data_IF_631616631844
#
_entry.id   IF_631616631844
#
_cell.length_a   1.000
_cell.length_b   1.000
_cell.length_c   1.000
_cell.angle_alpha   90.00
_cell.angle_beta   90.00
_cell.angle_gamma   90.00
#
_symmetry.space_group_name_H-M   'P 1'
#
loop_
_entity.id
_entity.type
_entity.pdbx_description
1 polymer ?
#
# COMPACT_ATOMS: atom_id res chain seq x y z
N UNK A 1 20.85 30.07 3.33
CA UNK A 1 20.51 28.76 2.27
C UNK A 1 19.90 29.14 2.04
N UNK A 2 19.09 29.19 0.70
CA UNK A 2 18.11 29.62 -0.07
C UNK A 2 16.70 29.18 0.54
N UNK A 3 15.68 30.06 0.51
CA UNK A 3 14.07 30.19 0.65
C UNK A 3 14.14 29.09 -0.63
N UNK A 4 14.56 29.02 -2.01
CA UNK A 4 14.15 28.40 -3.03
C UNK A 4 14.43 27.51 -3.53
N UNK A 5 15.08 26.26 -2.97
CA UNK A 5 15.49 24.98 -2.76
C UNK A 5 14.04 24.01 -3.34
N UNK A 6 13.35 24.27 -2.55
CA UNK A 6 12.17 23.24 -2.71
C UNK A 6 11.40 23.58 -4.35
N UNK A 7 11.02 24.73 -4.69
CA UNK A 7 10.98 25.62 -5.37
C UNK A 7 11.68 25.05 -7.11
N UNK A 8 13.05 25.57 -6.76
CA UNK A 8 14.06 24.48 -7.41
C UNK A 8 13.57 23.03 -8.36
N UNK A 9 13.80 22.15 -6.96
CA UNK A 9 13.58 20.87 -7.35
C UNK A 9 12.47 20.84 -7.92
N UNK A 10 11.34 21.79 -7.51
CA UNK A 10 9.98 21.48 -8.59
C UNK A 10 10.26 21.42 -9.94
N UNK A 11 10.77 22.88 -10.01
CA UNK A 11 10.69 23.23 -11.06
C UNK A 11 12.03 22.69 -12.08
N UNK A 12 12.73 21.53 -11.54
CA UNK A 12 13.58 21.02 -12.62
C UNK A 12 12.88 19.80 -12.64
N UNK A 13 11.45 19.68 -12.12
CA UNK A 13 10.24 18.47 -12.47
C UNK A 13 10.30 16.97 -11.14
N UNK A 14 11.11 17.81 -10.14
CA UNK A 14 11.06 17.09 -8.91
C UNK A 14 9.53 16.77 -8.52
N UNK A 15 8.89 15.87 -8.28
CA UNK A 15 7.46 16.14 -7.60
C UNK A 15 6.95 14.42 -7.16
N UNK A 16 6.07 14.40 -6.05
CA UNK A 16 5.50 13.29 -5.70
C UNK A 16 5.13 12.27 -6.71
N UNK A 17 5.97 10.87 -6.42
CA UNK A 17 5.74 9.66 -7.41
C UNK A 17 6.42 9.96 -8.62
N UNK A 18 7.87 10.65 -8.88
CA UNK A 18 9.08 10.85 -9.31
C UNK A 18 10.50 9.80 -8.90
N UNK A 19 10.88 9.54 -9.85
CA UNK A 19 12.17 8.05 -9.39
C UNK A 19 12.94 8.37 -10.06
N UNK A 20 14.35 7.68 -9.92
CA UNK A 20 15.55 7.67 -10.33
C UNK A 20 16.35 6.27 -9.70
N UNK A 21 16.87 5.45 -10.62
CA UNK A 21 17.86 4.52 -10.63
C UNK A 21 18.82 4.71 -9.92
N UNK A 22 19.33 3.91 -9.00
CA UNK A 22 20.37 4.04 -7.61
C UNK A 22 21.99 4.19 -8.91
N UNK A 23 21.80 3.49 -9.97
CA UNK A 23 23.14 4.02 -10.80
C UNK A 23 23.35 5.13 -11.45
N UNK A 24 22.41 6.07 -11.01
CA UNK A 24 23.08 7.40 -11.75
C UNK A 24 23.46 8.35 -10.41
N UNK A 25 23.09 7.47 -9.71
CA UNK A 25 24.06 8.34 -7.83
C UNK A 25 25.11 7.90 -7.60
N UNK A 26 25.63 9.14 -6.65
CA UNK A 26 27.25 8.94 -6.91
C UNK A 26 27.53 8.28 -5.95
N UNK A 27 28.88 7.29 -5.84
CA UNK A 27 28.91 6.25 -4.59
C UNK A 27 28.69 6.86 -3.04
N UNK A 28 29.25 8.14 -3.11
CA UNK A 28 28.97 8.79 -1.84
C UNK A 28 27.76 9.20 -1.21
N UNK A 29 26.54 9.22 -2.32
CA UNK A 29 25.64 9.44 -1.60
C UNK A 29 24.39 9.27 -0.86
N UNK A 30 25.18 7.85 -0.30
CA UNK A 30 24.68 7.42 1.21
C UNK A 30 24.94 8.43 2.21
N UNK A 31 26.28 9.16 2.25
CA UNK A 31 26.69 9.89 3.21
C UNK A 31 25.43 11.00 3.66
N UNK A 32 24.60 11.34 2.82
CA UNK A 32 24.00 12.45 2.98
C UNK A 32 22.35 11.91 3.47
N UNK A 33 22.27 10.57 3.29
CA UNK A 33 21.08 10.25 3.35
C UNK A 33 20.69 9.73 5.25
N UNK A 34 19.52 9.64 5.60
CA UNK A 34 19.12 8.79 6.96
C UNK A 34 18.27 8.07 6.80
N UNK A 35 18.29 6.84 7.12
CA UNK A 35 17.39 6.04 6.67
C UNK A 35 17.38 5.01 7.77
N UNK A 36 16.08 4.27 7.66
CA UNK A 36 15.71 3.26 9.12
C UNK A 36 16.40 2.28 8.46
N UNK A 37 16.94 1.60 7.46
CA UNK A 37 17.02 0.16 6.98
C UNK A 37 18.88 0.48 7.23
N UNK A 38 19.11 -1.08 7.38
CA UNK A 38 20.82 -1.22 7.79
C UNK A 38 21.19 -1.75 6.30
N UNK A 39 22.72 -0.51 6.18
CA UNK A 39 23.18 -1.28 4.79
C UNK A 39 22.65 -0.30 3.58
N UNK A 40 22.63 0.74 3.85
CA UNK A 40 22.12 2.07 3.00
C UNK A 40 23.18 1.90 1.67
N UNK A 41 23.73 2.00 1.78
CA UNK A 41 25.40 2.13 1.13
C UNK A 41 25.14 0.79 -0.30
N UNK A 42 25.30 -0.06 0.44
CA UNK A 42 24.34 -1.66 -0.35
C UNK A 42 23.51 -1.89 -1.02
N UNK A 43 22.38 -0.66 -0.42
CA UNK A 43 21.28 -0.82 -1.48
C UNK A 43 21.04 0.61 -2.38
N UNK A 44 22.01 1.62 -2.29
CA UNK A 44 22.19 2.89 -3.02
C UNK A 44 22.93 2.46 -4.14
N UNK A 45 23.89 1.34 -4.02
CA UNK A 45 25.05 1.23 -4.84
C UNK A 45 24.38 -0.34 -6.29
N UNK A 46 23.31 -1.24 -5.95
CA UNK A 46 22.50 -2.05 -6.52
C UNK A 46 22.15 -1.11 -7.94
N UNK A 47 22.08 -1.29 -8.80
CA UNK A 47 22.15 -1.32 -9.84
C UNK A 47 20.25 -1.66 -10.22
N UNK A 48 19.78 -3.31 -9.70
CA UNK A 48 18.62 -2.81 -9.69
C UNK A 48 17.44 -2.15 -8.66
N UNK A 49 18.15 -0.95 -8.01
CA UNK A 49 17.27 -0.34 -6.81
C UNK A 49 16.89 0.74 -7.42
N UNK A 50 16.28 1.47 -7.41
CA UNK A 50 15.07 3.02 -7.59
C UNK A 50 15.05 3.74 -6.17
N UNK A 51 15.16 4.88 -6.41
CA UNK A 51 14.17 5.91 -5.52
C UNK A 51 13.16 6.47 -5.82
N UNK A 52 12.21 6.32 -5.10
CA UNK A 52 11.07 6.91 -5.34
C UNK A 52 10.37 8.12 -4.71
N UNK A 53 10.49 9.25 -4.75
CA UNK A 53 10.10 10.05 -4.37
C UNK A 53 8.43 10.23 -3.63
N UNK A 54 8.53 10.30 -2.08
CA UNK A 54 7.19 10.19 -1.33
C UNK A 54 6.74 11.21 -0.85
N UNK A 55 7.38 12.45 -0.64
CA UNK A 55 7.18 13.47 -0.06
C UNK A 55 6.21 14.31 -1.06
N UNK A 56 4.74 14.80 -0.71
CA UNK A 56 4.14 15.30 -0.78
C UNK A 56 4.67 16.76 -1.96
N UNK A 57 4.25 17.69 -3.61
CA UNK A 57 4.33 18.17 -4.07
C UNK A 57 4.60 19.58 -2.98
N UNK A 58 3.53 19.81 -1.91
CA UNK A 58 2.96 20.80 -1.00
C UNK A 58 4.38 20.70 0.08
N UNK A 59 5.07 19.30 0.41
CA UNK A 59 6.38 19.54 1.30
C UNK A 59 7.32 19.36 0.30
N UNK A 60 7.66 19.10 -0.81
CA UNK A 60 8.82 19.66 -1.75
C UNK A 60 8.75 20.88 -1.75
N UNK A 61 7.75 21.50 -1.94
CA UNK A 61 8.05 23.23 -2.61
C UNK A 61 7.70 24.12 -0.85
N UNK A 62 7.54 23.26 -0.15
CA UNK A 62 7.09 24.44 1.43
C UNK A 62 9.07 24.80 1.76
N UNK A 63 8.62 26.16 2.23
CA UNK A 63 9.85 26.51 2.50
C UNK A 63 10.87 25.83 3.68
N UNK A 64 12.21 25.61 3.67
CA UNK A 64 13.34 25.34 4.35
C UNK A 64 13.49 25.32 5.47
N UNK A 65 12.57 26.24 6.23
CA UNK A 65 12.43 26.61 7.28
C UNK A 65 11.74 25.76 7.53
N UNK A 66 10.38 25.07 7.18
CA UNK A 66 9.33 24.16 7.45
C UNK A 66 9.36 22.84 7.52
N UNK A 67 10.04 22.34 6.03
CA UNK A 67 10.20 21.54 5.91
C UNK A 67 11.41 21.22 4.90
N UNK A 68 12.98 20.82 5.84
CA UNK A 68 14.16 20.51 4.97
C UNK A 68 14.48 19.30 4.35
N UNK A 69 13.86 18.27 4.15
CA UNK A 69 13.80 17.08 4.52
C UNK A 69 13.25 16.86 2.91
N UNK A 70 13.32 15.59 2.24
CA UNK A 70 12.44 14.59 1.20
C UNK A 70 12.61 13.56 1.15
N UNK A 71 11.42 12.80 1.18
CA UNK A 71 11.57 11.12 1.54
C UNK A 71 11.06 10.14 0.48
N UNK A 72 12.57 9.33 0.14
CA UNK A 72 11.97 8.57 -0.76
C UNK A 72 12.22 7.40 0.07
N UNK A 73 11.68 6.16 -0.80
CA UNK A 73 11.16 4.39 -0.93
C UNK A 73 12.42 4.12 -1.69
N UNK A 74 13.31 3.12 -1.43
CA UNK A 74 14.01 2.18 -1.92
C UNK A 74 12.77 1.21 -2.72
N UNK A 75 12.77 1.08 -3.87
CA UNK A 75 12.36 0.10 -4.86
C UNK A 75 13.43 -0.99 -5.48
N UNK A 76 12.70 -2.26 -5.66
CA UNK A 76 14.20 -3.17 -5.88
C UNK A 76 13.01 -3.64 -7.30
N UNK A 77 14.31 -4.11 -8.08
CA UNK A 77 13.72 -4.85 -9.56
C UNK A 77 14.24 -6.24 -9.02
N UNK A 78 12.96 -7.21 -9.81
CA UNK A 78 13.45 -8.18 -9.22
C UNK A 78 14.46 -8.99 -10.59
N UNK A 79 15.21 -9.87 -10.11
CA UNK A 79 16.48 -10.53 -11.27
C UNK A 79 15.74 -10.94 -12.61
N UNK A 80 14.58 -11.34 -12.69
CA UNK A 80 14.08 -12.15 -13.69
C UNK A 80 12.37 -11.22 -13.89
N UNK A 81 11.87 -10.98 -14.49
CA UNK A 81 10.33 -10.01 -15.18
C UNK A 81 9.73 -12.16 -14.42
N UNK A 82 8.78 -10.72 -13.58
CA UNK A 82 7.81 -11.72 -12.97
C UNK A 82 6.52 -11.43 -12.84
N UNK A 83 5.16 -11.77 -12.75
CA UNK A 83 4.45 -11.10 -12.28
C UNK A 83 4.14 -10.57 -10.89
N UNK A 84 3.56 -9.02 -10.37
CA UNK A 84 3.54 -8.55 -9.40
C UNK A 84 2.73 -9.44 -8.69
N UNK A 85 2.79 -9.42 -7.14
CA UNK A 85 2.37 -10.25 -6.33
C UNK A 85 1.15 -9.28 -6.02
N UNK A 86 -0.34 -10.22 -6.18
CA UNK A 86 -1.80 -9.68 -6.40
C UNK A 86 -1.86 -8.52 -5.09
N UNK A 87 -1.64 -8.64 -3.66
CA UNK A 87 -1.34 -8.23 -2.46
C UNK A 87 -0.74 -6.91 -2.36
N UNK A 88 -0.23 -7.05 -3.49
CA UNK A 88 1.09 -5.53 -3.15
C UNK A 88 0.85 -4.64 -4.43
N UNK A 89 -0.37 -4.71 -4.79
CA UNK A 89 -0.52 -3.97 -6.17
C UNK A 89 -1.50 -2.89 -5.50
N UNK A 90 -2.00 -1.75 -5.92
CA UNK A 90 -3.28 -0.45 -5.22
C UNK A 90 -3.44 -0.80 -4.30
N UNK A 91 -2.02 -0.55 -3.86
CA UNK A 91 -2.07 -0.18 -2.12
C UNK A 91 -2.98 -1.17 -1.29
N UNK A 92 -2.88 -2.41 -1.79
CA UNK A 92 -3.75 -3.62 -0.56
C UNK A 92 -2.86 -3.76 0.74
N UNK A 93 -1.41 -4.41 0.49
CA UNK A 93 -0.81 -3.95 1.49
C UNK A 93 -0.41 -2.97 2.29
N UNK A 94 0.02 -3.03 3.69
CA UNK A 94 0.48 -1.50 4.33
C UNK A 94 2.13 -1.91 4.03
N UNK A 95 2.72 -3.13 4.15
CA UNK A 95 4.05 -3.26 3.86
C UNK A 95 4.67 -2.98 2.49
N UNK A 96 4.58 -3.33 1.75
CA UNK A 96 4.86 -3.57 0.26
C UNK A 96 3.62 -2.94 -0.84
N UNK A 97 4.37 -2.43 -1.33
CA UNK A 97 3.96 -1.66 -2.96
C UNK A 97 4.88 -1.95 -3.92
N UNK A 98 3.94 -2.55 -4.93
CA UNK A 98 4.94 -3.37 -6.34
C UNK A 98 4.08 -2.31 -7.61
N UNK A 99 4.91 -1.64 -8.06
CA UNK A 99 4.33 -0.30 -9.35
C UNK A 99 5.61 -1.22 -10.43
N UNK A 100 5.16 -0.88 -11.70
CA UNK A 100 5.32 -1.05 -12.81
C UNK A 100 5.97 0.61 -13.08
N UNK A 101 7.69 0.55 -13.91
CA UNK A 101 7.95 1.32 -14.25
C UNK A 101 8.16 1.37 -15.59
N UNK A 102 8.82 2.39 -16.14
CA UNK A 102 9.48 2.79 -17.62
C UNK A 102 10.17 1.30 -18.35
N UNK A 103 10.63 0.66 -17.49
CA UNK A 103 11.42 0.02 -18.14
C UNK A 103 10.83 -1.72 -18.04
N UNK A 104 9.92 -1.29 -17.43
CA UNK A 104 8.52 -2.53 -17.52
C UNK A 104 8.60 -3.63 -16.86
N UNK A 105 9.36 -3.23 -15.96
CA UNK A 105 9.34 -4.18 -14.67
C UNK A 105 8.67 -3.97 -13.18
N UNK A 106 8.12 -4.64 -12.48
CA UNK A 106 7.83 -4.71 -11.50
C UNK A 106 8.69 -4.03 -10.17
N UNK A 107 8.36 -2.94 -9.83
CA UNK A 107 9.45 -3.01 -8.63
C UNK A 107 8.52 -3.05 -7.22
N UNK A 108 9.04 -3.63 -6.45
CA UNK A 108 8.35 -4.35 -5.13
C UNK A 108 9.35 -3.06 -3.87
N UNK A 109 8.59 -1.76 -3.65
CA UNK A 109 8.78 -0.87 -2.60
C UNK A 109 8.38 -1.72 -1.13
N UNK A 110 9.46 -1.16 -0.09
CA UNK A 110 8.84 -1.63 0.92
C UNK A 110 8.30 -0.56 1.85
N UNK A 111 7.65 -0.31 3.33
CA UNK A 111 7.41 0.52 3.46
C UNK A 111 8.60 0.86 5.36
N UNK A 112 9.19 -0.07 5.15
CA UNK A 112 10.46 -0.05 6.06
C UNK A 112 11.85 0.43 6.03
N UNK A 113 11.58 0.50 4.52
CA UNK A 113 12.84 1.06 3.37
C UNK A 113 13.33 2.66 3.17
N UNK A 114 12.61 3.37 3.53
CA UNK A 114 12.54 4.80 3.63
C UNK A 114 13.54 5.53 4.20
N UNK A 115 14.26 6.31 3.31
CA UNK A 115 15.77 7.59 3.61
C UNK A 115 14.70 8.54 3.44
N UNK A 116 15.58 9.73 4.23
CA UNK A 116 15.09 10.81 4.06
C UNK A 116 16.37 11.78 3.61
N UNK A 117 16.66 12.52 2.75
CA UNK A 117 17.68 13.32 2.52
C UNK A 117 17.29 15.09 2.37
N UNK A 118 18.46 15.67 3.56
CA UNK A 118 17.96 17.57 2.62
C UNK A 118 18.00 17.99 1.72
N UNK A 119 17.05 18.38 1.19
CA UNK A 119 16.72 19.15 -0.33
C UNK A 119 18.06 20.04 -0.62
N UNK A 120 18.94 20.38 0.25
CA UNK A 120 19.62 21.15 -0.33
C UNK A 120 20.92 20.40 -0.48
N UNK A 121 21.44 18.82 0.02
CA UNK A 121 21.92 18.04 -0.50
C UNK A 121 21.72 17.51 -1.49
N UNK A 122 20.40 17.19 -1.45
CA UNK A 122 19.72 16.41 -3.06
C UNK A 122 19.85 16.91 -4.23
N UNK A 123 19.31 18.39 -3.78
CA UNK A 123 19.86 19.31 -4.82
C UNK A 123 21.26 19.17 -5.94
N UNK A 124 22.07 19.37 -4.58
CA UNK A 124 23.60 19.26 -5.38
C UNK A 124 24.03 17.94 -6.15
N UNK A 125 23.46 16.67 -5.24
CA UNK A 125 23.86 15.75 -5.67
C UNK A 125 23.59 15.45 -7.67
N UNK A 126 22.29 15.99 -7.71
CA UNK A 126 21.60 15.72 -9.21
C UNK A 126 21.94 16.78 -10.13
N UNK A 127 22.48 18.05 -9.49
CA UNK A 127 22.37 19.20 -10.34
C UNK A 127 24.20 18.75 -10.64
N UNK A 128 24.80 18.35 -9.73
CA UNK A 128 26.54 18.05 -10.04
C UNK A 128 26.62 16.58 -11.14
N UNK A 129 25.34 15.90 -11.82
CA UNK A 129 25.38 14.64 -12.35
C UNK A 129 24.30 15.19 -13.65
N UNK A 130 23.84 15.97 -13.25
CA UNK A 130 22.65 16.72 -14.62
C UNK A 130 21.59 15.63 -14.41
N UNK A 131 21.29 15.12 -13.23
CA UNK A 131 19.94 14.08 -13.43
C UNK A 131 18.95 14.38 -13.25
N UNK A 132 17.88 13.72 -14.22
CA UNK A 132 16.64 14.36 -14.53
C UNK A 132 15.60 13.06 -13.99
N UNK A 133 14.39 13.45 -13.27
CA UNK A 133 13.71 12.53 -12.87
C UNK A 133 12.78 11.61 -13.70
N UNK A 134 12.16 10.13 -13.91
CA UNK A 134 11.11 10.10 -14.33
C UNK A 134 10.14 10.13 -13.46
N UNK A 135 8.88 9.78 -14.45
CA UNK A 135 7.22 10.34 -13.09
C UNK A 135 6.74 8.91 -13.25
N UNK A 136 6.17 8.80 -12.31
CA UNK A 136 5.23 7.81 -12.33
C UNK A 136 3.48 8.83 -13.27
N UNK A 137 2.99 7.51 -13.13
CA UNK A 137 1.37 7.79 -14.02
C UNK A 137 0.60 8.55 -12.88
N UNK A 138 -0.37 9.21 -12.95
CA UNK A 138 -0.83 10.10 -11.91
C UNK A 138 -1.77 8.80 -10.70
N UNK A 139 -1.80 7.71 -11.78
CA UNK A 139 -2.85 6.75 -11.18
C UNK A 139 -1.84 6.30 -9.98
N UNK A 140 -0.70 5.73 -10.60
CA UNK A 140 0.23 5.44 -9.57
C UNK A 140 0.80 6.33 -8.21
N UNK A 141 0.73 7.50 -8.84
CA UNK A 141 0.99 8.44 -7.82
C UNK A 141 -0.05 8.57 -6.34
N UNK A 142 -1.46 8.54 -6.69
CA UNK A 142 -2.50 7.72 -5.85
C UNK A 142 -2.65 7.06 -5.29
N UNK A 143 -1.79 5.51 -5.73
CA UNK A 143 -1.65 4.44 -5.31
C UNK A 143 -0.57 4.69 -3.69
N UNK A 144 0.45 5.13 -4.91
CA UNK A 144 1.59 5.70 -3.70
C UNK A 144 1.21 6.45 -2.32
N UNK A 145 0.14 7.65 -2.40
CA UNK A 145 -0.38 8.60 -1.24
C UNK A 145 -0.86 7.11 -0.27
N UNK A 146 -2.19 6.77 -1.11
CA UNK A 146 -2.97 5.89 -0.48
C UNK A 146 -1.87 4.80 0.22
N UNK A 147 -0.94 3.98 -0.59
CA UNK A 147 -0.12 3.38 0.66
C UNK A 147 0.32 3.60 2.00
N UNK A 148 1.07 5.05 1.51
CA UNK A 148 1.14 5.71 2.81
C UNK A 148 0.75 6.07 3.93
N UNK A 149 -0.82 6.67 3.27
CA UNK A 149 -1.90 6.35 4.42
C UNK A 149 -2.06 5.50 5.30
N UNK A 150 -2.34 4.13 4.56
CA UNK A 150 -2.39 2.75 4.72
C UNK A 150 -2.06 2.70 6.49
N UNK A 151 -0.83 3.15 6.48
CA UNK A 151 0.07 2.56 8.17
C UNK A 151 -0.52 3.14 8.61
N UNK A 152 -0.72 4.57 8.72
CA UNK A 152 -1.47 5.03 10.01
C UNK A 152 -2.79 5.05 9.96
N UNK A 153 -3.81 4.56 8.87
CA UNK A 153 -5.08 4.69 9.44
C UNK A 153 -5.24 2.88 9.51
N UNK A 154 -4.06 2.04 9.44
CA UNK A 154 -4.38 0.62 9.84
C UNK A 154 -4.74 0.57 11.18
N UNK A 155 -5.65 -0.03 11.62
CA UNK A 155 -6.70 -0.90 12.67
C UNK A 155 -6.57 -1.97 13.00
N UNK A 156 -5.71 -2.21 14.22
CA UNK A 156 -5.76 -3.72 14.85
C UNK A 156 -6.74 -3.91 14.99
N UNK A 157 -7.10 -5.49 14.27
CA UNK A 157 -8.67 -6.18 14.83
C UNK A 157 -8.26 -6.81 15.86
N UNK A 158 -9.37 -7.57 16.83
CA UNK A 158 -9.11 -8.74 18.10
C UNK A 158 -8.72 -9.41 17.65
N UNK A 159 -7.41 -10.52 18.99
CA UNK A 159 -6.63 -11.06 18.46
C UNK A 159 -7.95 -12.63 18.51
N UNK A 160 -8.71 -12.43 19.17
CA UNK A 160 -9.58 -13.77 19.14
C UNK A 160 -10.36 -14.17 17.83
N UNK A 161 -10.58 -12.52 17.04
CA UNK A 161 -11.35 -12.84 16.08
C UNK A 161 -10.23 -13.10 14.70
N UNK A 162 -9.21 -12.25 14.50
CA UNK A 162 -8.35 -13.00 13.69
C UNK A 162 -7.26 -14.20 14.19
N UNK A 163 -7.63 -14.85 15.44
CA UNK A 163 -7.53 -16.21 15.64
C UNK A 163 -8.45 -17.26 14.39
N UNK A 164 -10.10 -16.83 14.93
CA UNK A 164 -10.78 -17.44 14.07
C UNK A 164 -11.13 -17.75 12.73
N UNK A 165 -10.52 -16.67 12.18
CA UNK A 165 -10.42 -16.62 10.35
C UNK A 165 -9.33 -16.59 10.27
N UNK A 166 -7.92 -17.14 11.03
CA UNK A 166 -6.65 -17.75 10.46
C UNK A 166 -7.06 -18.78 9.11
N UNK A 167 -7.61 -19.98 9.45
CA UNK A 167 -7.85 -21.00 8.69
C UNK A 167 -7.90 -20.33 6.95
N UNK A 168 -9.08 -19.61 6.94
CA UNK A 168 -9.30 -18.61 5.72
C UNK A 168 -8.21 -18.01 5.06
N UNK A 169 -7.26 -17.20 5.99
CA UNK A 169 -6.43 -16.75 5.33
C UNK A 169 -5.45 -17.68 5.06
N UNK A 170 -4.62 -18.65 6.00
CA UNK A 170 -4.02 -19.57 5.06
C UNK A 170 -4.56 -20.70 3.93
N UNK A 171 -5.84 -20.50 3.58
CA UNK A 171 -6.51 -20.96 2.74
C UNK A 171 -6.37 -20.04 1.29
N UNK A 172 -5.81 -19.04 1.57
CA UNK A 172 -5.75 -17.94 0.70
C UNK A 172 -7.41 -18.05 -0.31
N UNK A 173 -7.63 -18.11 0.80
CA UNK A 173 -10.11 -17.39 0.43
C UNK A 173 -10.03 -15.96 0.33
N UNK A 174 -8.84 -15.01 0.57
CA UNK A 174 -8.77 -13.50 0.43
C UNK A 174 -8.25 -13.15 -0.74
N UNK A 175 -7.54 -14.39 -1.35
CA UNK A 175 -6.37 -13.95 -2.70
C UNK A 175 -6.92 -14.32 -4.07
N UNK A 176 -7.51 -15.36 -4.18
CA UNK A 176 -7.89 -15.75 -5.67
C UNK A 176 -9.45 -15.12 -5.64
N UNK A 177 -9.47 -14.31 -6.91
CA UNK A 177 -10.98 -13.50 -7.30
C UNK A 177 -11.07 -12.18 -6.82
N UNK A 178 -10.21 -12.18 -6.30
CA UNK A 178 -10.36 -10.09 -5.51
C UNK A 178 -9.19 -9.18 -6.24
N UNK A 179 -8.64 -9.59 -7.78
CA UNK A 179 -8.28 -8.96 -8.62
C UNK A 179 -8.82 -7.71 -8.65
N UNK A 180 -9.92 -7.43 -9.05
CA UNK A 180 -11.10 -6.68 -9.05
C UNK A 180 -11.34 -5.84 -8.35
N UNK A 181 -10.71 -6.21 -6.42
CA UNK A 181 -11.36 -5.47 -5.54
C UNK A 181 -10.36 -4.31 -5.25
N UNK A 182 -10.61 -3.11 -5.19
CA UNK A 182 -9.58 -2.18 -4.93
C UNK A 182 -9.67 -1.57 -3.75
N UNK A 183 -10.39 -1.93 -2.12
CA UNK A 183 -10.36 -1.86 -1.26
C UNK A 183 -11.10 -3.36 -0.82
N UNK A 184 -10.80 -3.85 0.14
CA UNK A 184 -12.03 -4.57 1.53
C UNK A 184 -12.26 -3.78 2.70
N UNK A 185 -13.85 -3.24 2.74
CA UNK A 185 -14.30 -2.64 4.03
C UNK A 185 -15.09 -3.60 4.75
N UNK A 186 -14.22 -3.52 6.36
CA UNK A 186 -15.21 -4.53 7.64
C UNK A 186 -15.53 -3.68 8.81
N UNK A 187 -16.65 -3.96 8.88
CA UNK A 187 -16.96 -3.52 9.73
C UNK A 187 -17.46 -4.97 11.13
N UNK A 188 -17.14 -4.60 12.52
CA UNK A 188 -16.85 -5.74 13.65
C UNK A 188 -17.47 -5.15 14.84
N UNK A 189 -18.75 -6.17 15.30
CA UNK A 189 -19.27 -5.70 16.41
C UNK A 189 -19.41 -7.02 17.58
N UNK A 190 -18.60 -6.72 18.08
CA UNK A 190 -17.83 -5.68 19.39
C UNK A 190 -16.61 -5.59 18.92
N UNK A 191 -15.95 -4.10 18.68
CA UNK A 191 -14.82 -4.16 17.95
C UNK A 191 -13.82 -4.54 19.00
N UNK A 192 -13.89 -5.25 20.07
CA UNK A 192 -13.05 -5.92 21.56
C UNK A 192 -13.44 -7.37 21.66
N UNK A 193 -12.40 -8.04 22.15
CA UNK A 193 -12.13 -9.46 22.19
C UNK A 193 -13.22 -9.78 22.89
N UNK A 194 -13.97 -11.18 22.00
CA UNK A 194 -15.23 -11.55 22.27
C UNK A 194 -14.84 -12.98 21.60
N UNK A 195 -15.79 -13.79 22.51
CA UNK A 195 -16.31 -15.35 21.46
C UNK A 195 -17.06 -14.89 20.39
N UNK A 196 -18.11 -13.73 20.27
CA UNK A 196 -19.05 -14.06 19.26
C UNK A 196 -18.89 -12.33 18.42
N UNK A 197 -18.93 -12.26 17.09
CA UNK A 197 -18.94 -11.52 16.37
C UNK A 197 -19.75 -11.47 15.66
N UNK A 198 -20.28 -9.93 15.13
CA UNK A 198 -21.01 -9.73 13.82
C UNK A 198 -20.42 -9.17 13.14
N UNK A 199 -20.21 -9.58 11.83
CA UNK A 199 -19.10 -9.40 10.93
C UNK A 199 -20.04 -9.00 9.54
N UNK A 200 -19.54 -7.77 9.11
CA UNK A 200 -19.98 -7.35 8.27
C UNK A 200 -18.69 -6.78 6.80
N UNK A 201 -18.70 -7.11 5.66
CA UNK A 201 -17.29 -7.27 4.71
C UNK A 201 -18.47 -7.24 2.88
N UNK A 202 -17.64 -5.90 2.88
CA UNK A 202 -17.72 -5.89 1.05
C UNK A 202 -16.13 -5.30 0.58
N UNK A 203 -16.75 -5.67 -0.54
CA UNK A 203 -15.28 -5.74 -1.26
C UNK A 203 -15.64 -4.48 -2.26
N UNK A 204 -14.87 -2.95 -2.30
CA UNK A 204 -15.23 -1.82 -3.16
C UNK A 204 -14.68 -2.27 -4.73
N UNK A 205 -15.35 -2.53 -5.99
CA UNK A 205 -15.30 -2.24 -7.40
C UNK A 205 -14.03 -1.11 -7.33
N UNK A 206 -12.67 -2.01 -7.89
CA UNK A 206 -11.66 -1.02 -8.32
C UNK A 206 -12.17 -0.02 -9.76
N UNK A 207 -11.43 1.59 -9.30
CA UNK A 207 -11.73 2.12 -10.50
C UNK A 207 -11.34 1.54 -11.93
N UNK A 208 -11.53 1.43 -12.84
CA UNK A 208 -11.16 1.14 -14.21
C UNK A 208 -11.30 -0.30 -14.45
N UNK A 209 -12.08 -1.13 -13.22
CA UNK A 209 -11.75 -2.49 -13.76
C UNK A 209 -13.09 -2.42 -14.67
N UNK A 210 -12.96 -3.65 -15.03
CA UNK A 210 -14.06 -3.90 -16.19
C UNK A 210 -15.59 -3.72 -15.98
N UNK A 211 -16.49 -3.31 -16.36
CA UNK A 211 -17.89 -3.94 -15.69
C UNK A 211 -18.02 -4.91 -15.49
N UNK A 212 -17.80 -6.05 -16.10
CA UNK A 212 -18.76 -7.47 -16.27
C UNK A 212 -17.42 -8.36 -15.20
N UNK A 213 -16.36 -7.17 -14.46
CA UNK A 213 -15.78 -8.31 -13.15
C UNK A 213 -16.33 -7.76 -12.19
N UNK A 214 -17.76 -6.97 -12.03
CA UNK A 214 -18.58 -6.43 -11.00
C UNK A 214 -18.83 -8.12 -10.63
N UNK A 215 -19.82 -8.80 -11.23
CA UNK A 215 -20.62 -9.83 -11.02
C UNK A 215 -19.59 -10.99 -10.40
N UNK A 216 -18.43 -11.66 -10.90
CA UNK A 216 -17.47 -12.04 -10.54
C UNK A 216 -16.46 -11.99 -9.58
N UNK A 217 -16.61 -10.53 -8.72
CA UNK A 217 -16.15 -9.92 -7.27
C UNK A 217 -17.34 -9.83 -6.35
N UNK A 218 -18.20 -9.72 -7.18
CA UNK A 218 -19.73 -10.05 -6.30
C UNK A 218 -20.06 -11.77 -5.83
N UNK A 219 -19.89 -12.94 -6.41
CA UNK A 219 -19.80 -14.00 -6.14
C UNK A 219 -18.37 -14.32 -5.49
N UNK A 220 -17.99 -13.68 -5.57
CA UNK A 220 -16.42 -14.09 -4.70
C UNK A 220 -16.39 -13.74 -3.30
N UNK A 221 -17.13 -12.36 -2.98
CA UNK A 221 -17.26 -12.31 -1.33
C UNK A 221 -18.49 -12.50 -1.08
N UNK A 222 -19.39 -12.84 -2.08
CA UNK A 222 -20.18 -13.98 -1.27
C UNK A 222 -20.04 -15.09 -0.88
N UNK A 223 -19.35 -15.94 -1.48
CA UNK A 223 -18.55 -16.99 -0.82
C UNK A 223 -17.66 -16.87 -0.13
N UNK A 224 -16.70 -15.82 0.40
CA UNK A 224 -16.23 -15.39 1.55
C UNK A 224 -16.94 -15.03 3.15
N UNK A 225 -17.76 -14.47 2.76
CA UNK A 225 -19.03 -14.44 3.31
C UNK A 225 -19.74 -15.31 4.34
N UNK A 226 -19.96 -16.33 3.09
CA UNK A 226 -20.93 -18.04 3.65
C UNK A 226 -19.72 -18.57 4.17
N UNK A 227 -18.34 -18.49 3.65
CA UNK A 227 -17.43 -18.94 4.71
C UNK A 227 -16.96 -18.49 5.82
N UNK A 228 -16.72 -17.47 6.21
CA UNK A 228 -17.32 -16.46 7.39
C UNK A 228 -18.07 -17.26 8.23
N UNK A 229 -19.18 -17.32 8.06
CA UNK A 229 -20.06 -17.39 8.69
C UNK A 229 -20.55 -19.23 9.16
N UNK A 230 -19.88 -19.87 8.66
CA UNK A 230 -19.34 -20.90 8.54
C UNK A 230 -18.73 -21.39 10.33
N UNK A 231 -17.77 -20.44 10.67
CA UNK A 231 -17.00 -20.28 11.83
C UNK A 231 -17.94 -19.89 12.67
N UNK A 232 -17.53 -20.91 13.88
CA UNK A 232 -18.26 -20.76 15.32
C UNK A 232 -17.78 -19.44 15.53
N UNK A 233 -18.90 -19.06 16.17
CA UNK A 233 -19.25 -17.47 16.91
C UNK A 233 -18.70 -16.75 16.26
N UNK A 234 -18.69 -16.61 14.65
CA UNK A 234 -19.28 -15.29 13.61
C UNK A 234 -20.28 -15.67 12.85
N UNK A 235 -21.28 -14.18 12.80
CA UNK A 235 -22.35 -13.85 11.97
C UNK A 235 -22.13 -13.17 11.20
N UNK A 236 -22.57 -13.42 9.85
CA UNK A 236 -22.84 -12.52 9.05
C UNK A 236 -24.24 -11.76 8.46
N UNK A 237 -24.97 -10.65 8.74
CA UNK A 237 -26.09 -10.67 8.65
C UNK A 237 -26.93 -10.10 7.60
N UNK A 238 -25.79 -10.24 6.25
CA UNK A 238 -26.02 -10.44 4.65
C UNK A 238 -26.69 -11.59 4.79
N UNK A 239 -26.38 -12.49 5.09
CA UNK A 239 -26.68 -14.36 5.02
C UNK A 239 -28.35 -14.42 6.12
N UNK A 240 -28.78 -13.07 6.46
CA UNK A 240 -29.78 -13.23 7.56
C UNK A 240 -31.00 -13.25 6.71
N UNK A 241 -31.99 -13.03 7.42
CA UNK A 241 -33.35 -12.92 6.61
C UNK A 241 -33.62 -11.94 7.39
N UNK A 242 -33.51 -11.77 8.29
CA UNK A 242 -34.36 -10.45 9.60
C UNK A 242 -33.38 -9.15 9.12
N UNK A 243 -34.09 -7.87 8.58
CA UNK A 243 -33.71 -6.89 8.51
C UNK A 243 -32.71 -6.70 9.41
N UNK A 244 -31.15 -6.07 8.33
CA UNK A 244 -30.23 -5.24 9.45
C UNK A 244 -31.27 -3.53 9.75
N UNK A 245 -32.37 -3.52 10.64
CA UNK A 245 -32.64 -1.99 10.96
C UNK A 245 -31.90 -0.96 11.09
N UNK A 246 -30.62 -0.75 11.10
CA UNK A 246 -29.52 -0.07 11.84
C UNK A 246 -28.91 0.28 10.89
N UNK A 247 -29.06 -0.48 9.48
CA UNK A 247 -28.34 -0.19 8.12
C UNK A 247 -28.80 -0.22 7.07
N UNK A 248 -28.20 0.71 5.98
CA UNK A 248 -28.52 0.60 4.53
C UNK A 248 -27.98 -0.98 4.20
N UNK A 249 -28.56 -1.55 3.01
CA UNK A 249 -28.12 -2.39 2.79
C UNK A 249 -26.63 -3.08 1.69
N UNK A 250 -25.80 -3.54 3.19
CA UNK A 250 -24.55 -3.51 2.02
C UNK A 250 -24.46 -4.90 1.61
N UNK A 251 -24.18 -4.89 0.46
CA UNK A 251 -23.63 -5.69 -0.46
C UNK A 251 -22.13 -6.47 -0.45
N UNK A 252 -21.94 -7.66 -0.48
CA UNK A 252 -20.66 -8.52 -0.94
C UNK A 252 -19.95 -7.89 -1.80
N UNK A 253 -20.47 -6.91 -2.52
CA UNK A 253 -19.28 -5.79 -3.59
C UNK A 253 -20.28 -4.87 -3.96
N UNK A 254 -19.31 -3.41 -3.77
CA UNK A 254 -20.01 -2.11 -4.00
C UNK A 254 -19.72 -1.79 -4.95
N UNK A 255 -19.87 -0.93 -5.66
CA UNK A 255 -19.55 0.21 -6.31
C UNK A 255 -18.93 1.43 -5.87
N UNK A 256 -18.30 2.71 -6.53
CA UNK A 256 -18.09 3.82 -5.76
C UNK A 256 -19.11 4.59 -5.25
N UNK A 257 -20.06 4.45 -6.34
CA UNK A 257 -21.50 5.33 -6.30
C UNK A 257 -22.40 5.00 -5.39
N UNK A 258 -22.42 3.74 -4.91
CA UNK A 258 -23.19 3.00 -3.57
C UNK A 258 -22.51 3.15 -2.41
N UNK A 259 -21.17 3.53 -2.30
CA UNK A 259 -20.54 3.75 -0.69
C UNK A 259 -20.79 5.29 -0.46
N UNK A 260 -21.61 5.17 0.54
CA UNK A 260 -22.69 6.32 1.14
C UNK A 260 -21.19 7.16 2.12
N UNK A 261 -20.93 7.80 2.57
CA UNK A 261 -19.87 8.72 3.96
C UNK A 261 -20.29 7.87 5.21
N UNK A 262 -21.58 7.66 5.53
CA UNK A 262 -22.13 7.37 6.54
C UNK A 262 -21.53 5.22 6.81
N UNK A 263 -21.78 5.36 5.79
CA UNK A 263 -20.77 3.86 5.58
C UNK A 263 -19.50 3.92 5.83
N UNK A 264 -18.95 4.84 5.34
CA UNK A 264 -17.68 4.75 5.80
C UNK A 264 -16.85 5.17 7.36
N UNK A 265 -17.56 5.61 7.54
CA UNK A 265 -18.03 5.95 9.77
C UNK A 265 -18.15 4.48 9.94
N UNK A 266 -18.54 3.50 9.58
CA UNK A 266 -18.61 2.67 10.24
C UNK A 266 -18.07 1.28 10.03
N UNK A 267 -17.37 1.40 9.12
CA UNK A 267 -16.68 0.48 8.07
C UNK A 267 -14.90 0.99 8.26
N UNK A 268 -14.18 -0.18 8.50
CA UNK A 268 -12.44 0.31 8.53
C UNK A 268 -11.96 -0.41 7.25
N UNK A 269 -10.74 -0.16 6.43
CA UNK A 269 -10.75 -0.11 5.29
C UNK A 269 -9.68 -1.63 5.93
N UNK A 270 -10.53 -2.86 5.63
CA UNK A 270 -9.24 -4.00 5.89
C UNK A 270 -8.20 -4.41 5.21
N UNK A 271 -7.15 -4.35 5.49
CA UNK A 271 -5.56 -4.19 4.47
C UNK A 271 -5.23 -5.76 5.08
N UNK A 272 -5.08 -6.64 3.87
CA UNK A 272 -4.28 -7.85 4.58
C UNK A 272 -3.07 -7.71 4.71
N UNK A 273 -2.97 -8.02 5.68
CA UNK A 273 -1.49 -8.43 6.26
C UNK A 273 -1.35 -9.38 6.70
N UNK A 274 -0.90 -10.20 6.33
CA UNK A 274 -0.45 -11.58 6.38
C UNK A 274 0.16 -12.39 7.04
N UNK A 275 1.24 -11.37 7.20
CA UNK A 275 2.66 -10.74 8.10
C UNK A 275 2.44 -10.44 9.38
N UNK A 276 1.42 -10.34 10.05
CA UNK A 276 1.20 -9.75 11.42
C UNK A 276 1.07 -11.04 12.48
N UNK A 277 0.96 -12.13 11.93
CA UNK A 277 1.12 -13.59 12.41
C UNK A 277 2.02 -14.73 12.23
N UNK A 278 2.99 -14.67 11.29
CA UNK A 278 3.78 -15.65 11.00
C UNK A 278 4.72 -15.78 12.10
N UNK A 279 4.66 -16.77 12.60
CA UNK A 279 6.02 -17.08 13.32
C UNK A 279 7.49 -17.34 12.35
N UNK A 280 8.06 -16.67 12.22
CA UNK A 280 9.50 -16.73 11.75
C UNK A 280 9.67 -16.42 10.51
N UNK A 281 8.54 -15.02 10.53
CA UNK A 281 8.92 -14.12 8.95
C UNK A 281 10.68 -13.91 8.71
N UNK A 282 11.11 -14.61 7.54
CA UNK A 282 12.49 -14.23 7.46
C UNK A 282 12.10 -13.29 6.69
N UNK A 283 12.56 -12.18 6.67
CA UNK A 283 12.21 -10.77 6.07
C UNK A 283 13.18 -11.30 4.94
N UNK A 284 12.39 -10.46 3.68
CA UNK A 284 13.10 -10.92 2.49
C UNK A 284 14.32 -11.08 1.84
N UNK A 285 15.16 -11.98 2.17
CA UNK A 285 16.73 -12.55 1.87
C UNK A 285 15.79 -13.68 1.20
N UNK A 286 15.48 -13.36 -0.34
CA UNK A 286 15.24 -14.63 -1.57
C UNK A 286 16.26 -15.33 -0.86
N UNK A 287 16.19 -16.49 -0.72
CA UNK A 287 17.30 -17.67 -0.13
C UNK A 287 18.17 -18.25 -1.88
N UNK A 288 18.06 -17.17 -2.46
CA UNK A 288 19.08 -17.50 -3.66
C UNK A 288 20.14 -16.86 -3.96
N UNK A 289 20.81 -17.35 -3.16
CA UNK A 289 22.15 -17.73 -3.13
C UNK A 289 22.39 -17.79 -4.88
#
# INVERSE_FOLDING_TARGET
MSESVGKELFSQGWAQGTYLFCESLSADFHLHCWATTENLEKQLTDKRNTLILLSQNCDITAKYTIEKTIEFVIARRPKKKKPPHFLNLYAKSTRFLELELTDGFWYKAEASKVLQIDKQDFINQITAKAIQPSALEKTDCEVLTRWRANRYMRVALPDSFENKIRSLRENNIFDNGLEHAGSLYLSLEPFEESEHYIVRLFALHRQNSPPESYDSLFKKMEQVIESLNTIEGLTCPYLEKESNENFEAVYPAMRRSEVTVELLDHFIRWNFDSISLSEGDNEGIDKDI
#
